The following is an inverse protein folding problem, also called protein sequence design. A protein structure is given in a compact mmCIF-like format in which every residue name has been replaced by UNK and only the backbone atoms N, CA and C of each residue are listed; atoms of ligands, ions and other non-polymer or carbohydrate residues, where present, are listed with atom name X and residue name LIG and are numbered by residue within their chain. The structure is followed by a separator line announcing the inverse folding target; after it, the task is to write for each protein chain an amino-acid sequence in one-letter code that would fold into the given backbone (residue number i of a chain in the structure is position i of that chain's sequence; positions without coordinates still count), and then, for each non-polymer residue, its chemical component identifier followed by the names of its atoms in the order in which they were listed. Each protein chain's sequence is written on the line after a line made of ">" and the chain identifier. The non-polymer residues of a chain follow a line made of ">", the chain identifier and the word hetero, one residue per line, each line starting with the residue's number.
data_IF_669749359298
#
_entry.id   IF_669749359298
#
_cell.length_a   1.000
_cell.length_b   1.000
_cell.length_c   1.000
_cell.angle_alpha   90.00
_cell.angle_beta   90.00
_cell.angle_gamma   90.00
#
_symmetry.space_group_name_H-M   'P 1'
#
loop_
_entity.id
_entity.type
_entity.pdbx_description
1 polymer ?
#
# COMPACT_ATOMS: atom_id res chain seq x y z
N UNK A 1 -7.34 11.30 -17.45
CA UNK A 1 -6.31 10.36 -18.07
C UNK A 1 -5.11 10.99 -16.77
N UNK A 2 -5.27 10.51 -15.49
CA UNK A 2 -4.02 10.74 -14.76
C UNK A 2 -2.72 10.98 -14.50
N UNK A 3 -2.01 12.07 -14.76
CA UNK A 3 -1.00 12.39 -14.96
C UNK A 3 -0.16 12.02 -13.71
N UNK A 4 0.05 10.69 -13.08
CA UNK A 4 0.43 10.79 -11.70
C UNK A 4 2.05 10.88 -11.97
N UNK A 5 2.45 12.22 -11.70
CA UNK A 5 4.26 12.31 -11.01
C UNK A 5 4.46 11.35 -10.73
N UNK A 6 4.81 9.60 -11.37
CA UNK A 6 5.60 8.60 -10.55
C UNK A 6 6.88 8.55 -9.92
N UNK A 7 6.77 9.19 -8.56
CA UNK A 7 8.34 8.94 -8.17
C UNK A 7 8.21 7.41 -8.25
N UNK A 8 9.56 6.94 -8.71
CA UNK A 8 9.93 5.73 -7.97
C UNK A 8 10.12 5.61 -6.50
N UNK A 9 9.87 4.83 -6.03
CA UNK A 9 10.13 4.48 -4.25
C UNK A 9 11.38 4.24 -4.37
N UNK A 10 12.59 5.30 -4.57
CA UNK A 10 14.47 4.54 -4.00
C UNK A 10 14.33 3.89 -2.42
N UNK A 11 13.27 4.05 -1.88
CA UNK A 11 13.31 3.17 -0.39
C UNK A 11 13.02 1.82 -0.47
N UNK A 12 11.80 1.68 -1.19
CA UNK A 12 11.80 0.35 -1.43
C UNK A 12 12.49 -0.65 -2.29
N UNK A 13 13.11 0.36 -3.10
CA UNK A 13 14.00 -0.70 -4.15
C UNK A 13 15.42 -0.76 -3.90
N UNK A 14 16.21 0.00 -3.43
CA UNK A 14 17.00 -0.15 -2.31
C UNK A 14 17.26 -0.79 -1.33
N UNK A 15 16.29 -0.99 -0.15
CA UNK A 15 15.74 -2.03 1.00
C UNK A 15 15.29 -3.94 0.08
N UNK A 16 15.03 -3.46 -0.94
CA UNK A 16 15.16 -4.85 -1.64
C UNK A 16 16.41 -5.15 -2.38
N UNK A 17 16.68 -4.63 -3.14
CA UNK A 17 17.99 -5.07 -4.12
C UNK A 17 19.16 -5.30 -2.62
N UNK A 18 19.39 -4.17 -1.85
CA UNK A 18 19.82 -4.22 -0.29
C UNK A 18 19.96 -5.74 0.69
N UNK A 19 18.60 -6.16 0.52
CA UNK A 19 18.55 -7.69 1.10
C UNK A 19 18.78 -8.89 0.29
N UNK A 20 18.70 -8.59 -0.79
CA UNK A 20 19.12 -9.49 -1.91
C UNK A 20 20.51 -9.64 -1.96
N UNK A 21 21.56 -9.11 -2.13
CA UNK A 21 22.47 -8.49 -2.09
C UNK A 21 23.25 -9.12 -0.75
N UNK A 22 22.90 -8.81 0.39
CA UNK A 22 23.16 -9.34 1.79
C UNK A 22 22.96 -10.95 1.47
N UNK A 23 22.03 -11.35 0.99
CA UNK A 23 21.71 -12.68 1.40
C UNK A 23 22.84 -13.78 0.19
N UNK A 24 22.84 -12.93 -0.42
CA UNK A 24 23.73 -13.61 -1.68
C UNK A 24 25.20 -13.59 -1.84
N UNK A 25 25.45 -12.36 -1.01
CA UNK A 25 27.16 -11.77 -0.48
C UNK A 25 26.93 -13.16 0.68
N UNK A 26 25.95 -13.37 1.58
CA UNK A 26 25.86 -14.57 2.66
C UNK A 26 26.46 -15.92 1.94
N UNK A 27 25.56 -16.09 0.97
CA UNK A 27 25.70 -17.03 0.12
C UNK A 27 27.50 -17.43 -0.24
N UNK A 28 27.61 -16.42 -0.82
CA UNK A 28 29.55 -16.21 -2.04
C UNK A 28 29.95 -16.76 -1.04
N UNK A 29 30.17 -15.54 0.32
CA UNK A 29 31.54 -15.37 1.38
C UNK A 29 31.54 -16.66 1.13
N UNK A 30 31.43 -17.72 1.62
CA UNK A 30 32.29 -18.90 1.87
C UNK A 30 33.55 -19.71 1.11
N UNK A 31 34.13 -20.35 1.28
CA UNK A 31 34.81 -21.36 0.10
C UNK A 31 34.61 -21.36 -1.19
N UNK A 32 33.60 -21.32 -1.71
CA UNK A 32 33.37 -22.12 -2.53
C UNK A 32 32.41 -21.13 -3.77
N UNK A 33 32.49 -19.59 -3.27
CA UNK A 33 32.25 -18.29 -3.95
C UNK A 33 31.20 -18.22 -4.61
N UNK A 34 30.78 -17.82 -5.93
CA UNK A 34 29.53 -17.88 -6.67
C UNK A 34 29.36 -19.25 -7.03
N UNK A 35 29.85 -20.90 -7.27
CA UNK A 35 29.67 -21.80 -7.17
C UNK A 35 28.89 -22.48 -5.99
N UNK A 36 28.55 -21.48 -4.74
CA UNK A 36 27.83 -22.21 -3.93
C UNK A 36 26.25 -21.76 -3.93
N UNK A 37 25.72 -21.06 -4.99
CA UNK A 37 24.58 -20.45 -5.56
C UNK A 37 23.61 -21.82 -6.00
N UNK A 38 24.17 -22.88 -6.58
CA UNK A 38 24.12 -23.92 -7.24
C UNK A 38 23.36 -24.88 -5.92
N UNK A 39 23.99 -24.78 -4.62
CA UNK A 39 23.41 -25.43 -4.02
C UNK A 39 22.17 -25.09 -3.02
N UNK A 40 21.54 -23.57 -3.38
CA UNK A 40 20.59 -23.69 -3.33
C UNK A 40 19.47 -23.38 -4.40
N UNK A 41 19.71 -24.05 -5.08
CA UNK A 41 19.01 -24.07 -6.10
C UNK A 41 18.19 -25.56 -6.07
N UNK A 42 16.99 -25.44 -5.92
CA UNK A 42 16.13 -27.20 -5.74
C UNK A 42 15.08 -27.01 -5.91
N UNK A 43 14.63 -27.55 -7.44
CA UNK A 43 13.13 -27.33 -8.36
C UNK A 43 12.26 -28.05 -7.52
N UNK A 44 12.45 -29.21 -6.69
CA UNK A 44 11.13 -29.73 -5.71
C UNK A 44 11.21 -28.69 -4.80
N UNK A 45 12.12 -28.27 -3.87
CA UNK A 45 11.82 -27.13 -2.66
C UNK A 45 11.24 -26.49 -3.49
N UNK A 46 11.44 -25.59 -4.43
CA UNK A 46 10.90 -24.33 -5.28
C UNK A 46 9.12 -24.48 -5.45
N UNK A 47 9.08 -26.07 -5.90
CA UNK A 47 7.94 -26.14 -6.34
C UNK A 47 6.81 -26.87 -4.58
N UNK A 48 7.13 -27.44 -4.20
CA UNK A 48 6.91 -27.54 -2.67
C UNK A 48 6.49 -26.29 -2.18
N UNK A 49 7.45 -25.35 -1.53
CA UNK A 49 7.23 -24.10 -0.91
C UNK A 49 6.73 -22.77 -1.74
N UNK A 50 6.83 -22.62 -3.08
CA UNK A 50 6.66 -21.63 -3.93
C UNK A 50 5.32 -21.62 -3.87
N UNK A 51 4.98 -22.80 -5.05
CA UNK A 51 4.01 -23.70 -5.62
C UNK A 51 2.75 -23.38 -5.03
N UNK A 52 3.10 -24.53 -3.82
CA UNK A 52 2.05 -25.24 -2.62
C UNK A 52 1.54 -23.37 -1.74
N UNK A 53 2.41 -22.72 -1.99
CA UNK A 53 1.99 -21.26 -1.48
C UNK A 53 1.08 -20.59 -2.01
N UNK A 54 1.59 -20.41 -3.28
CA UNK A 54 0.66 -19.96 -4.76
C UNK A 54 -0.75 -20.68 -4.70
N UNK A 55 -0.02 -21.89 -4.90
CA UNK A 55 -1.78 -22.62 -5.29
C UNK A 55 -2.71 -22.54 -4.10
N UNK A 56 -2.34 -22.57 -2.68
CA UNK A 56 -3.00 -22.29 -1.16
C UNK A 56 -4.01 -20.85 -1.50
N UNK A 57 -3.07 -20.02 -1.60
CA UNK A 57 -3.57 -18.24 -1.65
C UNK A 57 -4.60 -18.36 -3.05
N UNK A 58 -4.36 -19.21 -3.95
CA UNK A 58 -5.44 -19.47 -5.12
C UNK A 58 -6.44 -19.56 -4.34
N UNK A 59 -6.46 -20.59 -4.19
CA UNK A 59 -7.94 -21.31 -3.20
C UNK A 59 -8.75 -20.34 -2.33
N UNK A 60 -8.08 -19.61 -1.28
CA UNK A 60 -8.23 -18.55 -0.46
C UNK A 60 -8.94 -17.16 -1.25
N UNK A 61 -8.78 -17.03 -2.46
CA UNK A 61 -9.35 -15.93 -3.09
C UNK A 61 -10.81 -16.25 -4.02
N UNK A 62 -11.08 -14.88 -3.95
CA UNK A 62 -12.86 -14.47 -4.34
C UNK A 62 -12.64 -15.03 -5.83
N UNK A 63 -11.65 -15.23 -6.80
CA UNK A 63 -11.52 -15.65 -8.06
C UNK A 63 -9.58 -15.64 -8.59
N UNK A 64 -9.81 -16.07 -10.33
CA UNK A 64 -8.71 -16.24 -10.15
C UNK A 64 -8.40 -14.63 -10.75
N UNK A 65 -8.95 -13.91 -11.66
CA UNK A 65 -8.80 -12.00 -11.72
C UNK A 65 -8.40 -11.40 -10.48
N UNK A 66 -9.28 -11.98 -9.29
CA UNK A 66 -8.93 -11.05 -8.33
C UNK A 66 -7.41 -11.61 -7.76
N UNK A 67 -7.06 -13.09 -7.83
CA UNK A 67 -5.67 -13.43 -7.48
C UNK A 67 -4.65 -12.68 -8.02
N UNK A 68 -5.10 -12.45 -9.73
CA UNK A 68 -3.58 -11.74 -10.23
C UNK A 68 -3.79 -10.26 -10.29
N UNK A 69 -4.91 -10.04 -9.31
CA UNK A 69 -5.49 -8.11 -9.57
C UNK A 69 -4.11 -7.94 -8.12
N UNK A 70 -4.93 -9.05 -6.99
CA UNK A 70 -3.67 -8.43 -5.62
C UNK A 70 -2.10 -9.47 -6.12
N UNK A 71 -1.68 -10.22 -7.25
CA UNK A 71 -0.33 -9.91 -7.30
C UNK A 71 0.46 -8.60 -8.58
N UNK A 72 -0.58 -7.65 -9.11
CA UNK A 72 -0.33 -7.22 -9.81
C UNK A 72 -0.13 -5.70 -8.90
N UNK A 73 -0.79 -5.93 -7.50
CA UNK A 73 -0.54 -4.48 -6.65
C UNK A 73 0.66 -4.23 -6.30
N UNK A 74 1.69 -5.65 -6.20
CA UNK A 74 3.41 -5.26 -6.28
C UNK A 74 4.10 -4.16 -6.65
N UNK A 75 3.13 -3.74 -8.10
CA UNK A 75 3.58 -2.61 -8.74
C UNK A 75 3.37 -1.16 -8.07
N UNK A 76 2.28 -1.64 -7.48
CA UNK A 76 1.76 0.12 -6.36
C UNK A 76 3.31 0.38 -5.19
N UNK A 77 3.73 -0.77 -4.91
CA UNK A 77 4.63 -0.45 -3.65
C UNK A 77 6.26 0.07 -4.42
N UNK A 78 6.03 -0.10 -5.67
CA UNK A 78 7.24 0.70 -6.45
C UNK A 78 7.17 2.24 -6.83
N UNK A 79 5.64 2.61 -6.64
CA UNK A 79 5.26 3.93 -6.97
C UNK A 79 4.98 5.20 -5.44
N UNK A 80 5.40 5.78 -5.52
CA UNK A 80 5.13 6.73 -4.46
C UNK A 80 4.07 7.63 -4.91
N UNK A 81 2.99 8.00 -4.13
CA UNK A 81 1.97 9.14 -4.91
C UNK A 81 2.84 10.09 -3.97
N UNK A 82 2.63 11.01 -4.71
CA UNK A 82 2.44 12.66 -5.14
C UNK A 82 1.80 12.65 -3.28
N UNK A 83 2.24 13.38 -2.02
CA UNK A 83 1.22 14.05 -1.18
C UNK A 83 0.37 14.90 -1.71
N UNK A 84 -1.02 14.88 -1.73
CA UNK A 84 -1.57 16.25 -2.25
C UNK A 84 -2.43 17.18 -0.85
N UNK A 85 -2.28 16.50 0.16
CA UNK A 85 -2.91 17.12 1.26
C UNK A 85 -2.74 18.78 1.24
N UNK A 86 -1.77 19.30 0.84
CA UNK A 86 -1.68 20.93 1.26
C UNK A 86 -2.66 21.06 -0.32
N UNK A 87 -2.27 20.68 -1.23
CA UNK A 87 -3.39 20.97 -2.55
C UNK A 87 -4.78 20.74 -2.73
N UNK A 88 -5.76 19.83 -1.79
CA UNK A 88 -6.67 19.41 -1.48
C UNK A 88 -7.33 20.41 -0.08
N UNK A 89 -6.59 20.73 0.53
CA UNK A 89 -6.64 21.82 1.23
C UNK A 89 -7.13 23.18 1.38
N UNK A 90 -6.17 23.68 0.02
CA UNK A 90 -6.23 24.86 -0.37
C UNK A 90 -7.21 24.75 -1.58
N UNK A 91 -8.08 23.77 -2.25
CA UNK A 91 -9.08 23.48 -3.26
C UNK A 91 -10.23 23.84 -2.56
N UNK A 92 -9.91 22.76 -0.78
CA UNK A 92 -11.57 22.89 -0.10
C UNK A 92 -11.70 24.66 0.55
N UNK A 93 -10.48 25.39 0.45
CA UNK A 93 -10.66 26.94 0.93
C UNK A 93 -11.01 27.34 0.24
N UNK A 94 -10.66 27.29 -1.32
CA UNK A 94 -11.06 27.99 -2.36
C UNK A 94 -12.57 27.78 -2.72
N UNK A 95 -13.20 26.10 -2.92
CA UNK A 95 -14.45 26.17 -2.50
C UNK A 95 -15.38 26.75 -1.73
N UNK A 96 -14.83 26.61 -0.41
CA UNK A 96 -15.62 27.46 0.71
C UNK A 96 -15.57 29.12 0.74
N UNK A 97 -14.65 29.64 0.15
CA UNK A 97 -14.93 30.93 -0.39
C UNK A 97 -16.13 31.15 -1.64
N UNK A 98 -15.88 30.29 -2.75
CA UNK A 98 -16.69 30.46 -3.61
C UNK A 98 -18.04 29.81 -2.87
N UNK A 99 -18.33 29.57 -2.23
CA UNK A 99 -19.52 28.99 -1.71
C UNK A 99 -20.24 30.04 -0.85
N UNK A 100 -18.99 31.47 -0.12
CA UNK A 100 -19.86 31.91 0.92
C UNK A 100 -19.84 33.28 0.10
N UNK A 101 -19.08 33.28 -1.26
CA UNK A 101 -19.45 34.95 -1.48
C UNK A 101 -20.67 34.70 -2.83
N UNK A 102 -20.70 33.58 -3.77
CA UNK A 102 -21.35 33.31 -4.86
C UNK A 102 -22.48 32.36 -4.33
N UNK A 103 -22.99 31.43 -3.19
CA UNK A 103 -24.07 30.46 -2.87
C UNK A 103 -23.25 29.23 -3.39
N UNK A 104 -24.14 27.99 -3.14
CA UNK A 104 -23.54 26.73 -3.22
C UNK A 104 -23.66 26.30 -4.02
N UNK A 105 -24.69 26.71 -5.35
CA UNK A 105 -24.95 26.31 -6.47
C UNK A 105 -23.95 26.96 -7.32
N UNK A 106 -23.04 28.04 -7.47
CA UNK A 106 -21.94 28.21 -7.79
C UNK A 106 -20.54 27.02 -8.09
N UNK A 107 -21.17 26.15 -6.59
CA UNK A 107 -19.84 25.53 -6.50
C UNK A 107 -20.02 23.89 -7.78
N UNK A 108 -21.02 23.87 -8.46
CA UNK A 108 -21.08 23.04 -9.41
C UNK A 108 -20.08 23.24 -10.52
N UNK A 109 -20.14 24.71 -11.25
CA UNK A 109 -18.93 25.09 -12.21
C UNK A 109 -17.60 25.31 -11.38
N UNK A 110 -17.24 25.64 -10.10
CA UNK A 110 -15.94 25.38 -9.69
C UNK A 110 -15.79 23.84 -9.57
N UNK A 111 -16.78 22.86 -9.17
CA UNK A 111 -16.38 21.54 -8.83
C UNK A 111 -16.08 21.14 -10.57
N UNK A 112 -16.45 21.59 -11.47
CA UNK A 112 -16.13 21.10 -13.15
C UNK A 112 -14.93 20.84 -13.17
N UNK A 113 -13.64 21.50 -12.91
CA UNK A 113 -12.53 21.50 -13.23
C UNK A 113 -11.59 20.57 -12.33
N UNK A 114 -12.41 19.93 -10.79
CA UNK A 114 -11.85 19.13 -9.66
C UNK A 114 -11.39 17.67 -10.32
N UNK A 115 -9.86 17.31 -10.58
CA UNK A 115 -9.61 15.74 -11.16
C UNK A 115 -9.90 15.13 -9.88
N UNK A 116 -10.19 15.36 -8.68
CA UNK A 116 -10.84 13.94 -7.99
C UNK A 116 -11.91 13.53 -7.61
N UNK A 117 -12.73 12.34 -8.15
CA UNK A 117 -13.68 11.55 -8.37
C UNK A 117 -14.96 12.08 -7.01
N UNK A 118 -13.83 11.91 -5.69
CA UNK A 118 -14.63 12.00 -4.66
C UNK A 118 -15.21 13.20 -3.79
N UNK A 119 -13.92 14.09 -4.24
CA UNK A 119 -14.43 15.65 -3.88
C UNK A 119 -16.04 15.93 -4.62
N UNK A 120 -15.25 16.18 -5.69
CA UNK A 120 -16.57 16.39 -6.97
C UNK A 120 -17.96 15.84 -6.75
N UNK A 121 -17.54 14.84 -5.89
CA UNK A 121 -19.42 13.63 -5.92
C UNK A 121 -19.64 14.37 -4.39
N UNK A 122 -18.74 14.45 -4.12
CA UNK A 122 -19.36 15.33 -2.44
C UNK A 122 -20.12 16.78 -2.75
N UNK A 123 -19.22 17.66 -3.64
CA UNK A 123 -19.88 18.57 -3.78
C UNK A 123 -20.62 18.24 -4.52
N UNK A 124 -21.15 18.12 -5.57
CA UNK A 124 -22.49 17.81 -6.13
C UNK A 124 -23.65 17.55 -5.24
N UNK A 125 -23.34 16.80 -4.02
CA UNK A 125 -24.29 16.32 -3.19
C UNK A 125 -24.80 17.30 -2.80
N UNK A 126 -23.57 18.04 -2.25
CA UNK A 126 -24.30 19.58 -1.51
C UNK A 126 -25.17 20.57 -2.70
N UNK A 127 -24.70 20.61 -3.50
CA UNK A 127 -25.40 21.73 -4.58
C UNK A 127 -26.72 21.07 -4.85
N UNK A 128 -27.45 19.77 -4.59
CA UNK A 128 -28.21 18.98 -5.09
C UNK A 128 -29.21 19.15 -3.87
N UNK A 129 -28.51 19.97 -2.37
CA UNK A 129 -29.37 20.24 -1.43
C UNK A 129 -29.74 19.20 -0.36
N UNK A 130 -28.75 18.27 -0.65
CA UNK A 130 -29.00 16.67 0.01
C UNK A 130 -29.03 17.17 1.42
N UNK A 131 -29.42 16.45 2.31
CA UNK A 131 -29.40 16.89 4.00
C UNK A 131 -27.76 16.27 4.23
N UNK A 132 -27.35 17.07 5.51
CA UNK A 132 -26.46 17.07 5.93
C UNK A 132 -25.60 15.68 6.15
N UNK A 133 -26.26 15.06 7.06
CA UNK A 133 -26.31 13.49 7.58
C UNK A 133 -26.75 11.91 6.22
N UNK A 134 -27.18 12.47 5.83
CA UNK A 134 -27.03 11.76 4.37
C UNK A 134 -26.18 12.04 3.60
N UNK A 135 -25.48 12.63 3.26
CA UNK A 135 -24.12 13.28 2.71
C UNK A 135 -22.85 12.68 3.50
N UNK A 136 -22.95 12.65 5.01
CA UNK A 136 -21.99 11.95 5.90
C UNK A 136 -22.09 10.35 5.46
N UNK A 137 -23.44 10.10 5.39
CA UNK A 137 -23.73 8.48 5.23
C UNK A 137 -23.38 8.10 4.05
N UNK A 138 -23.24 9.12 2.69
CA UNK A 138 -23.05 8.50 1.54
C UNK A 138 -21.37 8.48 1.64
N UNK A 139 -20.97 9.46 2.24
CA UNK A 139 -19.41 9.32 1.75
C UNK A 139 -18.67 8.60 2.86
N UNK A 140 -18.97 7.73 3.93
CA UNK A 140 -18.52 7.02 4.70
C UNK A 140 -19.04 5.37 4.33
N UNK A 141 -19.94 5.68 3.41
CA UNK A 141 -20.20 4.24 2.61
C UNK A 141 -19.54 4.06 1.39
N UNK A 142 -18.99 5.23 0.99
CA UNK A 142 -18.17 5.36 -0.10
C UNK A 142 -16.71 4.95 0.35
N UNK A 143 -16.20 5.69 1.26
CA UNK A 143 -15.29 5.68 2.08
C UNK A 143 -14.45 3.87 3.10
N UNK A 144 -15.52 3.42 3.20
CA UNK A 144 -15.42 1.95 3.96
C UNK A 144 -15.35 0.99 2.73
N UNK A 145 -15.81 1.13 1.87
CA UNK A 145 -16.07 0.54 0.65
C UNK A 145 -14.38 0.10 -0.13
N UNK A 146 -14.32 1.55 -0.53
CA UNK A 146 -12.87 1.81 -0.70
C UNK A 146 -11.24 0.93 -0.05
N UNK A 147 -11.60 1.05 1.60
CA UNK A 147 -11.16 0.35 2.80
C UNK A 147 -10.43 -0.81 2.49
N UNK A 148 -12.30 -1.37 2.31
CA UNK A 148 -12.43 -2.41 2.30
C UNK A 148 -12.01 -3.30 0.51
N UNK A 149 -11.62 -2.91 -0.46
CA UNK A 149 -11.25 -3.02 -1.23
C UNK A 149 -9.86 -3.42 -1.44
N UNK A 150 -8.87 -1.68 -0.69
CA UNK A 150 -7.80 -2.47 -0.56
C UNK A 150 -7.15 -3.44 0.62
N UNK A 151 -8.05 -3.69 1.85
CA UNK A 151 -7.59 -4.68 2.60
C UNK A 151 -7.92 -6.06 2.59
N UNK A 152 -8.91 -6.42 0.98
CA UNK A 152 -8.54 -7.90 0.47
C UNK A 152 -6.90 -7.67 -0.33
N UNK A 153 -6.76 -6.98 -0.97
CA UNK A 153 -5.31 -6.68 -1.65
C UNK A 153 -4.13 -7.16 -0.53
N UNK A 154 -4.25 -6.46 0.15
CA UNK A 154 -3.09 -6.09 2.14
C UNK A 154 -3.57 -7.49 2.21
N UNK A 155 -4.43 -8.18 2.88
CA UNK A 155 -4.79 -9.75 3.27
C UNK A 155 -3.82 -10.80 2.17
N UNK A 156 -4.15 -10.41 1.04
CA UNK A 156 -3.74 -11.49 0.25
C UNK A 156 -2.14 -11.77 0.43
N UNK A 157 -1.70 -10.51 0.75
CA UNK A 157 0.21 -10.54 1.08
C UNK A 157 0.43 -11.00 2.60
N UNK A 158 -0.39 -10.79 3.07
CA UNK A 158 -0.56 -11.14 4.96
C UNK A 158 -0.19 -12.81 4.80
N UNK A 159 -1.55 -12.93 3.88
CA UNK A 159 -1.44 -14.64 4.00
C UNK A 159 -0.68 -15.42 2.80
N UNK A 160 0.08 -14.56 1.62
CA UNK A 160 0.89 -15.17 1.62
C UNK A 160 2.60 -15.41 2.17
N UNK A 161 2.62 -14.48 3.33
CA UNK A 161 3.43 -14.16 4.36
C UNK A 161 3.44 -15.43 5.43
N UNK A 162 1.85 -15.95 5.90
CA UNK A 162 1.97 -16.80 6.48
C UNK A 162 2.10 -18.13 5.79
N UNK A 163 1.59 -18.60 4.72
CA UNK A 163 1.71 -19.39 3.74
C UNK A 163 3.32 -20.32 3.82
N UNK A 164 3.93 -19.18 3.01
CA UNK A 164 5.12 -18.86 2.67
C UNK A 164 6.46 -20.18 3.43
N UNK A 165 6.67 -19.81 5.09
CA UNK A 165 7.20 -20.73 5.84
C UNK A 165 5.91 -22.09 6.54
N UNK A 166 5.07 -22.08 6.07
CA UNK A 166 3.93 -23.25 6.76
C UNK A 166 4.19 -23.87 5.69
N UNK A 167 4.69 -23.80 4.29
CA UNK A 167 4.92 -24.68 3.30
C UNK A 167 6.11 -25.04 3.09
N UNK A 168 7.17 -24.32 3.87
CA UNK A 168 8.69 -24.60 4.07
C UNK A 168 8.53 -25.38 5.00
N UNK A 169 7.79 -25.57 5.83
CA UNK A 169 8.21 -26.38 7.04
C UNK A 169 7.54 -27.77 6.40
N UNK A 170 6.62 -27.98 5.63
CA UNK A 170 5.91 -29.34 4.87
C UNK A 170 6.99 -29.61 4.24
N UNK A 171 7.90 -28.92 3.53
CA UNK A 171 8.92 -29.78 2.55
C UNK A 171 10.42 -30.26 3.43
N UNK A 172 10.43 -29.46 4.63
CA UNK A 172 11.77 -30.03 5.64
C UNK A 172 10.92 -31.63 5.98
N UNK A 173 9.51 -31.88 6.56
CA UNK A 173 9.01 -32.70 6.91
C UNK A 173 9.45 -33.91 5.62
N UNK A 174 8.60 -33.40 4.64
CA UNK A 174 8.97 -34.17 3.15
C UNK A 174 10.57 -34.56 3.31
N UNK A 175 11.56 -33.46 3.21
CA UNK A 175 12.82 -34.16 3.23
C UNK A 175 13.37 -35.15 4.38
N UNK A 176 12.79 -34.99 5.53
CA UNK A 176 13.63 -35.83 6.44
C UNK A 176 13.18 -36.83 6.39
N UNK A 177 11.47 -37.34 6.03
CA UNK A 177 10.76 -38.63 5.89
C UNK A 177 11.51 -39.07 4.92
N UNK A 178 11.61 -38.31 3.87
CA UNK A 178 12.61 -39.55 3.11
C UNK A 178 14.31 -39.65 3.49
N UNK A 179 14.84 -38.66 4.23
CA UNK A 179 15.96 -39.28 4.65
C UNK A 179 16.03 -40.24 5.48
N UNK A 180 14.95 -40.54 6.58
CA UNK A 180 14.68 -41.19 7.45
C UNK A 180 14.78 -42.61 6.35
N UNK A 181 13.64 -42.57 5.65
CA UNK A 181 13.54 -44.28 4.61
C UNK A 181 14.50 -44.73 4.30
N UNK A 182 15.91 -43.51 3.40
CA UNK A 182 16.58 -44.04 3.05
C UNK A 182 17.98 -44.12 3.88
N UNK A 183 18.25 -44.85 5.11
CA UNK A 183 19.06 -44.24 6.17
C UNK A 183 20.38 -45.00 5.61
N UNK A 184 19.67 -46.41 5.30
CA UNK A 184 21.03 -47.29 4.81
C UNK A 184 21.84 -47.17 3.74
N UNK A 185 21.40 -46.23 3.29
CA UNK A 185 22.00 -45.21 2.10
C UNK A 185 22.65 -43.94 2.20
N UNK A 186 24.30 -43.86 2.81
CA UNK A 186 24.40 -42.64 3.30
C UNK A 186 24.74 -41.72 2.25
N UNK A 187 24.82 -41.61 0.81
CA UNK A 187 24.97 -41.26 -0.28
C UNK A 187 23.26 -40.24 -0.48
N UNK A 188 22.40 -40.49 0.33
CA UNK A 188 21.05 -40.18 0.19
C UNK A 188 21.00 -39.27 1.27
N UNK A 189 21.08 -39.15 2.50
CA UNK A 189 21.10 -38.27 3.67
C UNK A 189 21.90 -36.76 3.33
N UNK A 190 22.45 -36.70 2.46
CA UNK A 190 23.11 -34.77 2.35
C UNK A 190 21.87 -34.43 1.10
N UNK A 191 21.26 -34.64 0.01
CA UNK A 191 20.73 -34.38 -0.86
C UNK A 191 19.02 -34.19 0.22
N UNK A 192 18.51 -34.95 0.41
CA UNK A 192 17.36 -35.27 1.23
C UNK A 192 17.03 -33.96 2.68
N UNK A 193 18.38 -33.64 3.16
CA UNK A 193 18.87 -32.73 3.87
C UNK A 193 18.46 -31.15 3.32
N UNK A 194 19.24 -31.21 2.55
CA UNK A 194 19.06 -30.09 1.83
C UNK A 194 17.96 -29.59 1.18
N UNK A 195 17.24 -30.40 0.89
CA UNK A 195 15.66 -30.05 0.36
C UNK A 195 15.11 -29.82 1.51
N UNK A 196 15.39 -30.46 2.76
CA UNK A 196 14.59 -29.90 4.04
C UNK A 196 14.90 -28.41 4.42
N UNK A 197 16.43 -28.14 4.23
CA UNK A 197 16.75 -27.20 4.48
C UNK A 197 16.03 -25.75 3.81
N UNK A 198 16.41 -25.98 2.66
CA UNK A 198 16.23 -25.37 0.96
C UNK A 198 14.73 -24.60 1.09
N UNK A 199 13.52 -25.68 1.71
CA UNK A 199 12.74 -25.30 0.95
C UNK A 199 12.49 -24.48 2.55
N UNK A 200 13.10 -24.41 3.90
CA UNK A 200 12.22 -23.50 5.08
C UNK A 200 13.26 -22.16 4.62
N UNK A 201 14.09 -22.36 3.91
CA UNK A 201 14.60 -20.85 3.26
C UNK A 201 13.83 -20.00 2.55
N UNK A 202 13.53 -20.78 1.14
CA UNK A 202 12.55 -20.35 0.35
C UNK A 202 11.38 -19.96 1.00
N UNK A 203 10.47 -20.48 2.00
CA UNK A 203 9.57 -19.81 2.97
C UNK A 203 9.88 -18.77 3.24
N UNK A 204 10.68 -18.87 4.19
CA UNK A 204 10.98 -17.42 5.24
C UNK A 204 11.96 -16.49 4.59
N UNK A 205 12.22 -16.83 2.88
CA UNK A 205 12.23 -15.73 1.85
C UNK A 205 11.07 -14.68 1.44
N UNK A 206 10.24 -15.80 1.06
CA UNK A 206 9.17 -15.53 0.50
C UNK A 206 8.42 -14.55 1.36
N UNK A 207 8.15 -15.06 2.90
CA UNK A 207 7.79 -14.29 3.81
C UNK A 207 8.51 -12.60 3.87
N UNK A 208 9.65 -12.66 4.69
CA UNK A 208 9.92 -12.16 5.47
C UNK A 208 10.81 -10.68 4.40
N UNK A 209 11.15 -11.60 3.30
CA UNK A 209 11.84 -10.47 2.01
C UNK A 209 10.54 -9.88 1.33
N UNK A 210 9.94 -10.53 1.05
CA UNK A 210 9.03 -10.21 -0.31
C UNK A 210 7.52 -9.94 0.67
N UNK A 211 6.89 -10.92 0.68
CA UNK A 211 5.48 -10.38 1.78
C UNK A 211 4.85 -9.31 2.86
N UNK A 212 6.06 -9.60 3.02
CA UNK A 212 5.58 -8.85 4.72
C UNK A 212 5.95 -7.37 4.56
N UNK A 213 6.97 -6.91 3.75
CA UNK A 213 7.44 -5.76 3.49
C UNK A 213 6.36 -5.05 2.65
N UNK A 214 5.65 -5.41 1.43
CA UNK A 214 4.86 -5.20 0.69
C UNK A 214 3.15 -5.33 1.46
N UNK A 215 2.58 -5.76 1.64
CA UNK A 215 1.69 -6.09 2.87
C UNK A 215 2.27 -4.37 3.46
N UNK A 216 2.72 -4.31 4.66
CA UNK A 216 3.62 -3.08 5.15
C UNK A 216 2.84 -1.89 4.27
N UNK A 217 3.66 -1.98 3.33
CA UNK A 217 4.03 -0.56 2.03
C UNK A 217 2.63 -0.32 2.01
N UNK A 218 1.86 -1.46 1.47
CA UNK A 218 0.32 -1.44 1.09
C UNK A 218 -0.64 -0.36 2.07
N UNK A 219 -0.47 -0.86 3.32
CA UNK A 219 -1.22 -0.46 4.61
C UNK A 219 -0.21 0.70 4.69
N UNK A 220 0.08 1.22 4.38
CA UNK A 220 1.37 2.97 4.69
C UNK A 220 0.11 3.86 3.85
N UNK A 221 0.28 3.29 2.55
CA UNK A 221 -0.54 3.92 0.98
C UNK A 221 -1.93 3.99 1.54
N UNK A 222 -2.26 2.89 1.78
CA UNK A 222 -4.19 2.77 2.04
C UNK A 222 -4.49 3.85 3.24
N UNK A 223 -3.81 3.46 4.56
CA UNK A 223 -3.76 4.77 5.46
C UNK A 223 -3.47 6.16 5.36
N UNK A 224 -2.72 6.98 3.78
CA UNK A 224 -2.90 8.05 3.40
C UNK A 224 -4.03 8.05 2.85
N UNK A 225 -4.49 7.27 1.94
CA UNK A 225 -5.32 7.78 1.19
C UNK A 225 -6.43 7.72 2.04
N UNK A 226 -6.72 7.16 2.63
CA UNK A 226 -7.92 7.00 3.78
C UNK A 226 -7.79 8.73 4.28
N UNK A 227 -7.14 8.93 5.18
CA UNK A 227 -6.56 10.23 5.60
C UNK A 227 -7.64 11.54 4.65
N UNK A 228 -6.85 10.99 3.52
CA UNK A 228 -6.95 12.47 2.50
C UNK A 228 -8.88 12.50 2.10
N UNK A 229 -9.52 11.61 1.89
CA UNK A 229 -10.69 11.63 2.18
C UNK A 229 -11.35 11.31 3.03
N UNK A 230 -10.81 11.19 4.06
CA UNK A 230 -11.28 12.04 5.85
C UNK A 230 -11.42 13.79 5.55
N UNK A 231 -10.12 13.91 5.24
CA UNK A 231 -9.80 15.93 4.89
C UNK A 231 -11.29 16.17 3.86
N UNK A 232 -11.13 15.45 3.00
CA UNK A 232 -12.18 15.91 1.87
C UNK A 232 -13.96 16.39 2.70
N UNK A 233 -14.09 14.80 3.60
CA UNK A 233 -15.55 14.22 4.09
C UNK A 233 -15.78 16.15 4.92
N UNK A 234 -14.46 15.92 5.60
CA UNK A 234 -15.04 17.09 6.60
C UNK A 234 -14.75 18.45 5.93
N UNK A 235 -14.07 18.73 5.37
CA UNK A 235 -14.47 20.07 4.20
C UNK A 235 -15.86 19.87 3.64
N UNK A 236 -16.09 18.96 3.04
CA UNK A 236 -17.59 19.33 2.20
C UNK A 236 -18.28 19.30 3.38
N UNK A 237 -18.21 18.87 4.24
CA UNK A 237 -19.22 19.09 5.58
C UNK A 237 -19.51 20.12 6.27
N UNK A 238 -18.24 20.81 6.54
CA UNK A 238 -17.98 22.42 7.37
C UNK A 238 -18.09 23.15 5.75
N UNK A 239 -18.30 23.13 4.59
CA UNK A 239 -18.95 23.77 3.46
C UNK A 239 -20.38 24.21 3.59
N UNK A 240 -20.93 22.75 3.71
CA UNK A 240 -22.38 22.83 3.58
C UNK A 240 -23.08 23.15 4.92
N UNK A 241 -22.22 23.52 5.95
CA UNK A 241 -22.46 23.78 7.26
C UNK A 241 -22.16 25.51 7.07
N UNK A 242 -22.21 25.95 6.04
CA UNK A 242 -21.79 27.29 5.84
C UNK A 242 -20.11 27.71 6.92
N UNK A 243 -19.54 27.12 7.24
CA UNK A 243 -18.02 27.79 7.80
C UNK A 243 -17.77 28.40 7.86
N UNK A 244 -16.24 29.68 8.33
CA UNK A 244 -16.19 30.58 8.20
C UNK A 244 -14.19 29.87 7.28
N UNK A 245 -14.28 30.01 5.94
CA UNK A 245 -13.21 29.54 5.58
C UNK A 245 -12.13 29.61 6.56
N UNK A 246 -11.19 30.26 7.15
CA UNK A 246 -10.62 30.01 8.08
C UNK A 246 -10.69 29.04 9.19
N UNK A 247 -11.80 29.12 9.42
CA UNK A 247 -11.85 28.21 10.95
C UNK A 247 -12.14 26.60 10.08
N UNK A 248 -12.27 26.33 8.58
CA UNK A 248 -12.36 25.18 7.88
C UNK A 248 -10.71 25.01 7.45
N UNK A 249 -9.73 25.71 6.93
CA UNK A 249 -8.71 25.72 7.31
C UNK A 249 -7.79 25.12 8.40
N UNK A 250 -7.98 25.78 9.96
CA UNK A 250 -7.41 25.55 10.80
C UNK A 250 -7.69 24.01 11.14
N UNK A 251 -9.13 23.79 10.95
CA UNK A 251 -9.65 22.30 11.20
C UNK A 251 -9.26 21.14 10.44
N UNK A 252 -8.68 21.85 9.30
CA UNK A 252 -8.51 20.44 7.97
C UNK A 252 -6.63 20.45 8.44
N UNK A 253 -6.05 22.01 8.73
CA UNK A 253 -4.75 21.48 9.08
C UNK A 253 -4.33 20.57 10.23
N UNK A 254 -5.36 20.45 11.02
CA UNK A 254 -5.29 19.46 12.64
C UNK A 254 -5.01 18.06 11.55
N UNK A 255 -5.96 17.85 10.74
CA UNK A 255 -5.30 16.42 10.12
C UNK A 255 -3.85 16.14 9.78
N UNK A 256 -3.20 17.45 9.05
CA UNK A 256 -1.41 17.25 8.94
C UNK A 256 -0.75 16.87 10.14
N UNK A 257 0.41 16.35 9.70
CA UNK A 257 1.62 16.01 10.73
C UNK A 257 2.21 17.41 11.19
N UNK A 258 2.76 17.83 12.34
CA UNK A 258 3.30 19.33 12.46
C UNK A 258 4.19 19.66 11.46
N UNK A 259 5.29 18.72 10.71
CA UNK A 259 6.16 19.54 9.93
C UNK A 259 5.82 19.51 8.24
N UNK A 260 4.32 19.11 8.10
CA UNK A 260 3.60 19.05 7.10
C UNK A 260 3.03 20.56 7.19
N UNK A 261 2.03 20.66 8.10
CA UNK A 261 1.38 22.32 9.08
C UNK A 261 2.47 23.72 9.07
N UNK A 262 4.01 23.27 9.48
CA UNK A 262 4.87 24.43 9.23
C UNK A 262 4.79 25.00 7.97
N UNK A 263 5.14 24.02 7.10
CA UNK A 263 5.30 24.19 6.02
C UNK A 263 4.46 24.95 4.82
N UNK A 264 3.38 24.80 5.60
CA UNK A 264 1.92 25.75 4.60
C UNK A 264 2.04 27.02 4.98
N UNK A 265 2.38 27.43 7.09
CA UNK A 265 2.24 28.52 7.49
C UNK A 265 3.53 29.36 7.17
N UNK A 266 4.77 28.47 6.67
CA UNK A 266 6.02 29.41 5.88
C UNK A 266 6.09 29.73 4.74
N UNK A 267 4.51 29.77 3.47
CA UNK A 267 4.56 29.73 2.70
C UNK A 267 4.16 31.68 2.26
N UNK A 268 3.00 31.87 3.62
CA UNK A 268 2.45 32.88 3.24
C UNK A 268 3.18 34.32 3.89
N UNK A 269 4.29 33.79 4.44
CA UNK A 269 5.14 35.05 5.71
C UNK A 269 6.11 35.68 4.31
N UNK A 270 6.16 35.25 3.36
CA UNK A 270 7.11 35.69 2.09
C UNK A 270 6.49 36.84 1.41
N UNK A 271 5.10 37.27 1.08
CA UNK A 271 4.66 37.98 0.40
C UNK A 271 4.39 39.46 0.86
N UNK A 272 4.41 39.37 1.79
CA UNK A 272 4.41 40.72 2.49
C UNK A 272 6.38 41.98 2.80
N UNK A 273 6.91 41.65 2.49
CA UNK A 273 8.19 42.06 2.57
C UNK A 273 8.86 43.06 1.64
N UNK A 274 8.05 43.77 0.80
CA UNK A 274 8.92 43.92 -0.77
C UNK A 274 8.33 45.51 -1.11
N UNK A 275 7.91 46.24 0.01
CA UNK A 275 7.61 47.99 -0.37
C UNK A 275 8.38 48.69 0.91
N UNK A 276 9.68 48.95 1.03
CA UNK A 276 9.51 50.32 1.48
C UNK A 276 11.20 50.62 0.93
#
# INVERSE_FOLDING_TARGET
>A
TLRWCIFLDLASIIGMLGCAAAVVYGIVSGNQGFAALGNFYDFSSILITIGGSFMCMLTMSDSIPAFFNSLKSFKLVLKTPATKESEIIHTIIDLANVARKEGLLQLEEAAADIDDDFLKKGIMLIVDGTDQELVTSILDTELNSIERRHNKVISFWDGLAAMGPAWGMIGTLIGLINMLKLLDDPSSIGPNMAVALVTTMYGSLLANWISIPIATKLRAINAREIMEKEVICEGILSIQAGENPRVIEEKLKSFLAPSVRDSLLGGDGNEQGGES
#
